data_IF_790675216020
#
_entry.id   IF_790675216020
#
_cell.length_a   1.000
_cell.length_b   1.000
_cell.length_c   1.000
_cell.angle_alpha   90.00
_cell.angle_beta   90.00
_cell.angle_gamma   90.00
#
_symmetry.space_group_name_H-M   'P 1'
#
loop_
_entity.id
_entity.type
_entity.pdbx_description
1 polymer ?
#
# COMPACT_ATOMS: atom_id res chain seq x y z
N UNK A 1 -13.47 -4.95 3.08
CA UNK A 1 -12.22 -3.56 2.56
C UNK A 1 -12.08 -2.77 4.16
N UNK A 2 -13.07 -2.42 4.32
CA UNK A 2 -13.40 -1.73 6.00
C UNK A 2 -13.06 -2.16 6.75
N UNK A 3 -13.35 -3.77 7.45
CA UNK A 3 -12.56 -4.42 8.50
C UNK A 3 -11.43 -4.38 8.58
N UNK A 4 -10.53 -4.37 7.27
CA UNK A 4 -9.21 -4.46 7.22
C UNK A 4 -8.57 -2.93 7.96
N UNK A 5 -9.42 -1.61 6.93
CA UNK A 5 -9.40 -0.27 7.61
C UNK A 5 -9.34 -0.36 9.28
N UNK A 6 -10.55 -0.92 9.78
CA UNK A 6 -10.63 -0.70 10.96
C UNK A 6 -9.85 -1.65 11.78
N UNK A 7 -9.13 -2.59 11.54
CA UNK A 7 -8.06 -3.01 11.90
C UNK A 7 -6.59 -2.55 12.03
N UNK A 8 -6.17 -1.73 11.15
CA UNK A 8 -5.11 -0.88 10.70
C UNK A 8 -5.03 0.36 11.47
N UNK A 9 -6.45 0.76 11.89
CA UNK A 9 -6.55 1.86 12.43
C UNK A 9 -6.33 1.80 13.88
N UNK A 10 -6.97 0.66 14.28
CA UNK A 10 -6.88 0.37 15.91
C UNK A 10 -5.44 0.03 16.03
N UNK A 11 -4.59 -0.05 15.33
CA UNK A 11 -3.47 -0.41 15.66
C UNK A 11 -2.33 0.90 15.43
N UNK A 12 -2.56 1.63 14.46
CA UNK A 12 -1.93 2.77 14.37
C UNK A 12 -2.53 4.11 15.01
N UNK A 13 -3.23 3.99 15.32
CA UNK A 13 -3.83 4.80 16.61
C UNK A 13 -3.90 4.61 17.83
N UNK A 14 -3.72 3.41 18.20
CA UNK A 14 -3.68 3.05 19.66
C UNK A 14 -4.85 2.85 20.51
N UNK A 15 -6.41 2.59 19.08
CA UNK A 15 -7.61 3.42 19.72
C UNK A 15 -8.17 1.66 19.90
N UNK A 16 -8.97 0.86 21.17
CA UNK A 16 -9.66 0.65 21.14
C UNK A 16 -11.28 -0.06 20.41
N UNK A 17 -11.27 1.26 19.79
CA UNK A 17 -13.15 1.75 18.71
C UNK A 17 -12.44 2.95 17.84
N UNK A 18 -11.61 3.05 16.95
CA UNK A 18 -11.52 3.94 16.42
C UNK A 18 -12.70 5.07 15.40
N UNK A 19 -12.88 6.02 15.58
CA UNK A 19 -14.27 6.67 14.76
C UNK A 19 -13.73 6.66 13.47
N UNK A 20 -15.40 7.32 12.65
CA UNK A 20 -15.11 7.33 11.27
C UNK A 20 -14.06 8.20 10.85
N UNK A 21 -13.86 9.32 11.61
CA UNK A 21 -13.38 10.52 11.38
C UNK A 21 -11.78 9.94 11.39
N UNK A 22 -11.35 9.16 12.29
CA UNK A 22 -9.51 8.05 12.37
C UNK A 22 -9.83 7.84 10.66
N UNK A 23 -10.87 6.75 10.77
CA UNK A 23 -10.62 5.77 9.53
C UNK A 23 -10.52 6.65 8.08
N UNK A 24 -10.99 7.85 8.26
CA UNK A 24 -10.97 8.38 6.95
C UNK A 24 -9.64 9.52 7.21
N UNK A 25 -8.76 9.91 8.14
CA UNK A 25 -7.64 10.46 8.12
C UNK A 25 -6.75 9.21 7.54
N UNK A 26 -7.13 7.94 8.11
CA UNK A 26 -6.14 6.94 7.14
C UNK A 26 -6.74 6.88 5.78
N UNK A 27 -7.65 6.82 5.23
CA UNK A 27 -8.20 6.79 3.97
C UNK A 27 -7.21 8.25 3.08
N UNK A 28 -7.53 8.94 3.69
CA UNK A 28 -6.80 10.09 3.23
C UNK A 28 -5.62 10.38 3.33
N UNK A 29 -4.40 9.66 3.92
CA UNK A 29 -3.31 9.38 3.91
C UNK A 29 -3.03 8.52 2.79
N UNK A 30 -3.43 7.61 2.69
CA UNK A 30 -3.44 6.24 1.30
C UNK A 30 -3.68 7.04 0.08
N UNK A 31 -4.75 7.67 0.44
CA UNK A 31 -4.83 8.78 -1.45
C UNK A 31 -3.91 9.59 -1.86
N UNK A 32 -3.65 10.71 -0.78
CA UNK A 32 -2.53 11.21 -0.57
C UNK A 32 -1.22 10.76 -0.97
N UNK A 33 -0.94 9.05 -0.49
CA UNK A 33 0.91 8.98 -0.86
C UNK A 33 0.48 8.50 -2.33
N UNK A 34 -0.47 7.97 -2.89
CA UNK A 34 -0.38 7.77 -3.90
C UNK A 34 -0.66 8.61 -5.34
N UNK A 35 -0.96 9.90 -4.75
CA UNK A 35 -1.25 11.51 -5.52
C UNK A 35 0.08 11.97 -5.22
N UNK A 36 1.02 11.76 -4.64
CA UNK A 36 2.64 12.86 -4.32
C UNK A 36 2.78 12.85 -5.46
N UNK A 37 3.10 11.59 -6.22
CA UNK A 37 3.76 12.10 -7.76
C UNK A 37 3.76 13.03 -8.54
N UNK A 38 1.61 13.48 -8.50
CA UNK A 38 1.14 14.16 -9.25
C UNK A 38 1.33 15.58 -8.77
N UNK A 39 1.79 15.57 -7.07
CA UNK A 39 1.89 17.01 -6.96
C UNK A 39 2.93 17.73 -7.70
N UNK A 40 2.85 19.20 -7.84
CA UNK A 40 3.37 20.07 -8.62
C UNK A 40 4.66 20.67 -6.98
N UNK A 41 6.08 20.64 -7.20
CA UNK A 41 7.21 21.14 -6.58
C UNK A 41 7.77 21.76 -7.75
N UNK A 42 7.83 22.92 -7.14
CA UNK A 42 8.63 23.94 -8.56
C UNK A 42 7.57 23.88 -9.78
N UNK A 43 6.85 24.08 -10.10
CA UNK A 43 6.23 24.48 -11.10
C UNK A 43 6.20 23.34 -12.12
N UNK A 44 7.14 22.60 -11.82
CA UNK A 44 7.11 21.17 -13.11
C UNK A 44 5.69 20.07 -12.55
N UNK A 45 5.02 19.78 -13.40
CA UNK A 45 4.44 18.12 -12.90
C UNK A 45 5.48 16.91 -12.84
N UNK A 46 6.03 16.38 -12.21
CA UNK A 46 6.37 14.97 -12.15
C UNK A 46 6.16 14.26 -13.42
N UNK A 47 4.81 13.91 -13.05
CA UNK A 47 3.65 12.98 -14.07
C UNK A 47 2.21 13.51 -14.23
N UNK A 48 1.53 13.37 -15.00
CA UNK A 48 -0.02 13.92 -14.71
C UNK A 48 -0.73 12.51 -14.32
N UNK A 49 -1.76 12.91 -13.37
CA UNK A 49 -2.58 11.65 -12.95
C UNK A 49 -3.16 11.23 -13.97
N UNK A 50 -3.02 11.73 -14.80
CA UNK A 50 -3.25 10.45 -16.73
C UNK A 50 -3.12 9.75 -17.07
N UNK A 51 -1.67 10.22 -16.82
CA UNK A 51 -0.42 9.50 -17.39
C UNK A 51 -0.54 8.23 -16.49
N UNK A 52 -0.77 8.43 -14.86
CA UNK A 52 0.06 7.68 -14.04
C UNK A 52 -1.64 6.25 -13.69
N UNK A 53 -2.42 7.07 -14.00
CA UNK A 53 -3.62 5.82 -14.43
C UNK A 53 -3.50 5.18 -15.18
N UNK A 54 -3.15 5.61 -16.72
CA UNK A 54 -3.04 4.73 -17.91
C UNK A 54 -1.71 3.74 -17.59
N UNK A 55 -1.25 4.58 -16.81
CA UNK A 55 0.04 3.01 -16.90
C UNK A 55 -0.39 1.63 -15.71
N UNK A 56 -1.40 2.38 -14.38
CA UNK A 56 -1.68 1.47 -13.58
C UNK A 56 -3.20 0.76 -14.01
N UNK A 57 -3.72 1.06 -15.39
CA UNK A 57 -4.76 0.54 -15.71
C UNK A 57 -4.92 0.41 -17.05
N UNK A 58 -3.92 -0.52 -17.50
CA UNK A 58 -3.82 -0.85 -19.06
C UNK A 58 -4.99 -1.59 -19.78
N UNK A 59 -5.35 -1.75 -19.14
CA UNK A 59 -6.65 -3.26 -19.42
C UNK A 59 -8.00 -2.67 -19.14
N UNK A 60 -9.11 -2.47 -19.99
CA UNK A 60 -10.21 -2.04 -19.67
C UNK A 60 -10.80 -3.03 -18.94
N UNK A 61 -10.91 -3.94 -19.22
CA UNK A 61 -11.78 -4.80 -18.07
C UNK A 61 -10.70 -5.10 -16.87
N UNK A 62 -10.16 -4.54 -16.54
CA UNK A 62 -9.16 -4.19 -15.14
C UNK A 62 -8.86 -3.32 -14.83
N UNK A 63 -10.10 -2.64 -14.15
CA UNK A 63 -9.96 -1.39 -12.86
C UNK A 63 -10.36 -0.91 -11.69
N UNK A 64 -9.74 -2.14 -11.35
CA UNK A 64 -10.02 -2.03 -9.61
C UNK A 64 -8.41 -2.06 -9.37
N UNK A 65 -7.71 -1.87 -8.45
CA UNK A 65 -7.18 -2.19 -8.08
C UNK A 65 -6.66 -1.91 -6.17
N UNK A 66 -5.75 -2.69 -5.47
CA UNK A 66 -5.40 -2.63 -4.07
C UNK A 66 -4.08 -2.15 -3.47
N UNK A 67 -4.14 -1.02 -2.55
CA UNK A 67 -3.72 -0.24 -2.36
C UNK A 67 -3.26 -0.82 -0.91
N UNK A 68 -1.67 -1.06 -0.99
CA UNK A 68 -0.94 -1.53 0.30
C UNK A 68 -0.06 -0.56 0.52
N UNK A 69 -0.01 0.54 1.63
CA UNK A 69 0.79 1.08 2.57
C UNK A 69 1.91 0.39 3.59
N UNK A 70 3.14 1.09 3.24
CA UNK A 70 3.66 0.42 4.56
C UNK A 70 4.78 1.86 4.53
N UNK A 71 4.96 2.15 6.14
CA UNK A 71 4.89 1.33 7.58
C UNK A 71 4.33 1.74 8.05
N UNK A 72 3.65 0.66 8.55
CA UNK A 72 2.33 0.59 9.37
C UNK A 72 2.47 0.37 11.18
N UNK A 73 3.34 1.65 11.33
CA UNK A 73 3.69 1.92 12.94
C UNK A 73 2.72 2.58 13.18
N UNK A 74 2.53 2.86 14.62
CA UNK A 74 1.87 4.18 15.49
C UNK A 74 3.24 5.14 15.65
N UNK A 75 2.52 6.49 15.81
CA UNK A 75 3.82 7.96 16.11
C UNK A 75 4.45 7.09 16.88
N UNK A 76 4.36 6.19 17.90
CA UNK A 76 5.66 6.61 19.07
C UNK A 76 6.58 5.30 18.58
N UNK A 77 6.10 4.31 17.68
CA UNK A 77 6.54 3.55 17.28
C UNK A 77 7.68 3.77 16.41
N UNK A 78 7.83 5.05 15.69
CA UNK A 78 8.50 4.97 14.45
C UNK A 78 9.83 5.93 14.60
N UNK A 79 9.74 6.57 15.57
CA UNK A 79 11.02 6.97 16.05
C UNK A 79 11.92 5.92 16.77
N UNK A 80 11.87 4.62 16.75
CA UNK A 80 12.31 3.06 17.07
C UNK A 80 12.49 2.19 15.88
N UNK A 81 12.46 2.68 14.86
CA UNK A 81 12.35 2.05 13.65
C UNK A 81 13.01 2.31 12.37
N UNK A 82 14.38 1.56 12.29
CA UNK A 82 14.97 2.11 11.35
C UNK A 82 14.82 1.58 9.48
N UNK A 83 14.06 2.21 9.28
CA UNK A 83 13.07 1.56 7.76
C UNK A 83 14.27 1.75 7.17
N UNK A 84 15.03 0.40 6.41
CA UNK A 84 15.46 0.40 4.82
C UNK A 84 14.56 0.83 3.55
N UNK A 85 15.31 1.22 2.81
CA UNK A 85 14.36 1.00 1.78
C UNK A 85 13.94 -0.53 1.15
N UNK A 86 15.28 -1.27 1.02
CA UNK A 86 15.35 -2.82 0.75
C UNK A 86 14.00 -3.70 1.85
N UNK A 87 13.84 -3.40 2.80
CA UNK A 87 13.24 -3.86 3.78
C UNK A 87 12.00 -3.45 3.42
N UNK A 88 11.13 -2.24 2.98
CA UNK A 88 10.24 -1.80 2.80
C UNK A 88 9.71 -2.28 1.42
N UNK A 89 10.69 -2.62 0.16
CA UNK A 89 10.26 -2.94 -0.67
C UNK A 89 9.70 -4.69 -0.85
N UNK A 90 10.90 -5.68 0.33
CA UNK A 90 10.77 -6.68 0.55
C UNK A 90 9.45 -7.35 1.06
N UNK A 91 8.90 -6.50 2.05
CA UNK A 91 7.63 -6.36 2.68
C UNK A 91 6.36 -6.13 1.61
N UNK A 92 6.55 -5.13 0.87
CA UNK A 92 5.38 -5.21 0.12
C UNK A 92 5.15 -5.60 -0.96
N UNK A 93 6.57 -6.53 -1.72
CA UNK A 93 6.42 -7.97 -2.60
C UNK A 93 5.68 -8.64 -1.76
N UNK A 94 5.87 -9.30 -0.67
CA UNK A 94 5.47 -10.11 0.49
C UNK A 94 4.06 -10.22 0.65
N UNK A 95 3.94 -9.24 0.57
CA UNK A 95 2.54 -8.52 1.16
C UNK A 95 1.56 -8.87 0.04
N UNK A 96 2.18 -8.50 -1.81
CA UNK A 96 1.14 -8.72 -2.47
C UNK A 96 1.12 -10.34 -2.97
N UNK A 97 2.21 -10.97 -2.28
CA UNK A 97 2.37 -12.53 -2.62
C UNK A 97 1.51 -13.36 -1.66
N UNK A 98 1.19 -12.90 -0.74
CA UNK A 98 0.43 -13.84 0.34
C UNK A 98 -0.80 -12.59 0.38
N UNK A 99 -1.28 -11.92 -0.10
CA UNK A 99 -2.77 -11.22 -0.09
C UNK A 99 -3.04 -10.34 1.53
N UNK A 100 -1.61 -10.63 2.55
CA UNK A 100 -1.46 -9.44 3.39
C UNK A 100 -1.66 -8.04 3.04
N UNK A 101 -2.68 -7.39 4.38
CA UNK A 101 -3.04 -6.39 4.21
C UNK A 101 -2.51 -5.19 5.36
N UNK A 102 -1.32 -6.30 6.31
CA UNK A 102 -0.96 -5.77 7.29
C UNK A 102 0.56 -6.28 7.27
N UNK A 103 1.41 -5.78 7.50
CA UNK A 103 2.77 -5.82 7.70
C UNK A 103 3.33 -6.99 8.81
N UNK A 104 2.74 -7.24 9.90
CA UNK A 104 2.90 -8.18 10.90
C UNK A 104 2.18 -9.98 10.34
N UNK A 105 1.12 -9.59 9.27
CA UNK A 105 0.14 -10.68 9.48
C UNK A 105 0.84 -11.59 7.83
N UNK A 106 2.19 -10.63 7.61
CA UNK A 106 2.70 -11.48 5.92
C UNK A 106 3.24 -12.75 6.50
N UNK A 107 2.24 -13.83 5.93
CA UNK A 107 3.20 -15.21 5.65
C UNK A 107 4.46 -15.25 4.81
N UNK A 108 5.05 -15.48 4.99
CA UNK A 108 6.55 -15.48 4.90
C UNK A 108 6.88 -17.38 3.73
N UNK A 109 6.29 -18.39 4.57
CA UNK A 109 6.11 -19.66 3.85
C UNK A 109 5.72 -19.11 2.46
N UNK A 110 5.05 -18.14 1.93
CA UNK A 110 4.16 -18.45 0.68
C UNK A 110 5.37 -17.84 -0.08
N UNK A 111 5.43 -18.49 -1.40
CA UNK A 111 6.16 -18.35 -2.80
C UNK A 111 5.55 -18.45 -3.98
N UNK A 112 5.98 -17.69 -4.79
CA UNK A 112 5.33 -17.92 -6.38
C UNK A 112 6.13 -18.83 -6.59
N UNK A 113 4.97 -20.02 -6.86
CA UNK A 113 5.67 -21.22 -7.86
C UNK A 113 6.63 -20.22 -9.44
N UNK A 114 7.78 -20.60 -9.59
CA UNK A 114 8.32 -20.32 -10.59
C UNK A 114 8.01 -20.96 -11.88
N UNK A 115 7.06 -20.03 -12.88
CA UNK A 115 5.99 -20.42 -13.88
C UNK A 115 6.94 -21.34 -14.67
N UNK A 116 6.40 -22.44 -14.90
CA UNK A 116 6.14 -23.38 -16.16
C UNK A 116 6.57 -22.33 -17.32
N UNK A 117 7.59 -22.54 -18.67
CA UNK A 117 7.59 -21.85 -19.80
C UNK A 117 6.01 -21.52 -20.38
N UNK A 118 6.01 -20.37 -20.60
CA UNK A 118 4.58 -19.78 -21.67
C UNK A 118 5.01 -20.62 -22.91
N UNK A 119 3.83 -21.82 -23.77
CA UNK A 119 4.11 -22.17 -24.25
C UNK A 119 3.43 -20.94 -25.18
N UNK A 120 4.16 -19.78 -26.43
CA UNK A 120 3.47 -18.96 -27.16
C UNK A 120 3.08 -20.15 -28.20
N UNK A 121 1.59 -19.99 -28.83
CA UNK A 121 0.68 -20.28 -29.95
C UNK A 121 0.87 -19.12 -30.69
#
# INVERSE_FOLDING_TARGET
QNDHLNQTAKRLLTKRSPSFKDLNQLIARSMGSVMVPCYRVDNKLNTSWRDRVSHLFSHCGYKFSTVCRIPQSSASAKEFNSYTWKYLLKHLNQMQISGSYMEEKINWSVALRRGSPVMRS
#
